data_IF_655646168640
#
_entry.id   IF_655646168640
#
_cell.length_a   1.000
_cell.length_b   1.000
_cell.length_c   1.000
_cell.angle_alpha   90.00
_cell.angle_beta   90.00
_cell.angle_gamma   90.00
#
_symmetry.space_group_name_H-M   'P 1'
#
loop_
_entity.id
_entity.type
_entity.pdbx_description
1 polymer ?
#
# COMPACT_ATOMS: atom_id res chain seq x y z
N UNK A 1 -26.77 22.86 -20.75
CA UNK A 1 -26.30 21.70 -20.77
C UNK A 1 -27.03 20.95 -19.97
N UNK A 2 -27.40 19.71 -20.84
CA UNK A 2 -27.62 18.24 -20.47
C UNK A 2 -26.90 17.46 -19.72
N UNK A 3 -27.24 17.49 -18.44
CA UNK A 3 -26.75 16.39 -17.34
C UNK A 3 -26.25 14.90 -18.24
N UNK A 4 -24.99 14.52 -18.44
CA UNK A 4 -24.63 13.20 -19.47
C UNK A 4 -25.02 12.50 -18.03
N UNK A 5 -26.25 11.73 -18.17
CA UNK A 5 -26.47 10.09 -17.05
C UNK A 5 -24.94 9.93 -16.92
N UNK A 6 -25.12 9.43 -15.72
CA UNK A 6 -23.23 9.05 -15.65
C UNK A 6 -23.52 7.59 -15.91
N UNK A 7 -22.55 7.01 -16.93
CA UNK A 7 -22.47 5.60 -17.17
C UNK A 7 -22.50 3.97 -16.34
N UNK A 8 -22.46 3.16 -16.46
CA UNK A 8 -22.91 2.21 -15.60
C UNK A 8 -21.03 1.95 -15.21
N UNK A 9 -20.35 1.97 -16.53
CA UNK A 9 -18.87 2.09 -15.69
C UNK A 9 -18.45 2.92 -14.98
N UNK A 10 -18.99 4.64 -15.00
CA UNK A 10 -18.29 5.55 -14.07
C UNK A 10 -18.79 5.40 -12.87
N UNK A 11 -19.57 4.38 -12.32
CA UNK A 11 -20.56 4.06 -11.47
C UNK A 11 -19.76 2.50 -11.19
N UNK A 12 -19.34 1.80 -11.68
CA UNK A 12 -18.42 0.94 -10.77
C UNK A 12 -17.55 1.22 -10.61
N UNK A 13 -16.56 2.09 -11.55
CA UNK A 13 -15.18 2.70 -11.21
C UNK A 13 -14.88 3.38 -10.32
N UNK A 14 -16.11 4.46 -9.51
CA UNK A 14 -16.25 5.20 -8.77
C UNK A 14 -15.97 4.28 -7.45
N UNK A 15 -17.25 3.24 -7.31
CA UNK A 15 -17.07 2.40 -6.27
C UNK A 15 -15.78 1.64 -6.11
N UNK A 16 -15.55 1.13 -7.28
CA UNK A 16 -13.97 0.40 -7.28
C UNK A 16 -12.97 1.84 -6.56
N UNK A 17 -12.44 2.82 -6.90
CA UNK A 17 -12.24 3.78 -6.47
C UNK A 17 -12.46 3.81 -4.71
N UNK A 18 -13.82 3.98 -4.27
CA UNK A 18 -14.22 4.06 -2.89
C UNK A 18 -13.75 2.99 -1.82
N UNK A 19 -13.79 1.66 -2.55
CA UNK A 19 -13.50 0.93 -1.56
C UNK A 19 -12.03 -0.11 -1.94
N UNK A 20 -11.80 0.66 -2.85
CA UNK A 20 -9.97 0.16 -2.66
C UNK A 20 -9.93 -1.41 -3.60
N UNK A 21 -10.65 -1.47 -4.70
CA UNK A 21 -10.93 -2.71 -5.47
C UNK A 21 -11.06 -2.16 -6.99
N UNK A 22 -9.87 -3.00 -7.92
CA UNK A 22 -9.67 -3.38 -9.08
C UNK A 22 -11.23 -3.12 -9.80
N UNK A 23 -11.49 -1.84 -11.20
CA UNK A 23 -12.30 -2.07 -11.76
C UNK A 23 -12.90 -3.84 -12.12
N UNK A 24 -11.61 -3.63 -12.88
CA UNK A 24 -11.54 -5.42 -13.55
C UNK A 24 -12.13 -6.67 -12.79
N UNK A 25 -11.52 -6.57 -11.55
CA UNK A 25 -11.98 -7.64 -10.52
C UNK A 25 -13.32 -7.46 -10.11
N UNK A 26 -14.24 -5.89 -10.34
CA UNK A 26 -15.62 -6.15 -9.74
C UNK A 26 -16.19 -6.48 -11.31
N UNK A 27 -15.36 -6.34 -12.34
CA UNK A 27 -16.28 -6.76 -13.49
C UNK A 27 -16.64 -8.19 -13.58
N UNK A 28 -15.65 -9.12 -13.49
CA UNK A 28 -15.00 -9.96 -13.50
C UNK A 28 -15.82 -10.63 -12.42
N UNK A 29 -16.04 -10.31 -11.12
CA UNK A 29 -17.13 -10.80 -10.42
C UNK A 29 -18.66 -10.63 -10.30
N UNK A 30 -19.17 -9.50 -11.36
CA UNK A 30 -20.41 -9.59 -11.84
C UNK A 30 -20.54 -10.74 -13.14
N UNK A 31 -19.62 -11.29 -13.70
CA UNK A 31 -19.76 -11.84 -14.38
C UNK A 31 -19.80 -13.68 -14.14
N UNK A 32 -18.68 -13.88 -13.37
CA UNK A 32 -18.68 -14.80 -12.07
C UNK A 32 -19.77 -15.04 -11.30
N UNK A 33 -20.85 -13.91 -10.79
CA UNK A 33 -21.93 -14.06 -9.71
C UNK A 33 -22.97 -14.37 -10.62
N UNK A 34 -22.88 -14.12 -11.89
CA UNK A 34 -23.94 -14.23 -13.01
C UNK A 34 -23.97 -15.82 -13.77
N UNK A 35 -22.78 -15.94 -13.80
CA UNK A 35 -22.40 -17.66 -14.11
C UNK A 35 -22.78 -18.51 -13.04
N UNK A 36 -22.16 -18.31 -12.03
CA UNK A 36 -22.74 -19.09 -10.77
C UNK A 36 -23.90 -19.38 -10.20
N UNK A 37 -24.74 -18.31 -10.64
CA UNK A 37 -25.90 -17.52 -9.45
C UNK A 37 -25.29 -17.47 -8.34
N UNK A 38 -24.38 -17.76 -8.11
CA UNK A 38 -24.05 -17.30 -6.14
C UNK A 38 -23.10 -16.19 -6.00
N UNK A 39 -23.24 -15.72 -4.70
CA UNK A 39 -22.03 -14.59 -4.27
C UNK A 39 -20.61 -14.58 -5.10
N UNK A 40 -19.92 -13.67 -5.49
CA UNK A 40 -18.64 -13.65 -5.76
C UNK A 40 -17.91 -12.41 -5.01
N UNK A 41 -16.49 -12.91 -4.83
CA UNK A 41 -15.95 -11.68 -3.73
C UNK A 41 -14.61 -11.23 -4.65
N UNK A 42 -14.74 -9.80 -4.76
CA UNK A 42 -13.71 -9.13 -5.15
C UNK A 42 -13.28 -8.09 -3.65
N UNK A 43 -12.16 -8.34 -3.50
CA UNK A 43 -11.37 -7.38 -3.05
C UNK A 43 -11.88 -7.60 -1.51
N UNK A 44 -12.67 -6.57 -0.95
CA UNK A 44 -13.27 -6.65 0.77
C UNK A 44 -15.42 -6.45 0.20
N UNK A 45 -15.53 -6.50 -0.96
CA UNK A 45 -17.01 -6.52 -1.74
C UNK A 45 -17.34 -7.83 -2.31
N UNK A 46 -18.64 -7.88 -1.77
CA UNK A 46 -19.45 -9.04 -2.26
C UNK A 46 -20.06 -8.59 -3.63
N UNK A 47 -20.01 -9.46 -4.58
CA UNK A 47 -21.53 -9.28 -6.13
C UNK A 47 -22.08 -10.36 -5.66
N UNK A 48 -23.40 -10.05 -5.33
CA UNK A 48 -24.49 -11.12 -5.80
C UNK A 48 -25.38 -10.69 -6.80
N UNK A 49 -25.88 -12.19 -7.63
CA UNK A 49 -27.00 -11.70 -8.31
C UNK A 49 -27.98 -12.07 -7.71
N UNK A 50 -29.06 -10.75 -8.51
CA UNK A 50 -30.12 -11.15 -7.58
C UNK A 50 -31.32 -11.61 -8.48
N UNK A 51 -31.31 -11.83 -9.71
CA UNK A 51 -32.04 -12.22 -10.81
C UNK A 51 -31.90 -10.98 -11.94
N UNK A 52 -32.98 -11.02 -13.11
CA UNK A 52 -33.27 -10.26 -14.22
C UNK A 52 -34.83 -10.18 -14.71
N UNK A 53 -34.80 -8.82 -14.78
CA UNK A 53 -36.05 -7.66 -15.09
C UNK A 53 -35.79 -7.32 -16.26
N UNK A 54 -36.42 -6.95 -17.19
CA UNK A 54 -36.68 -6.30 -18.44
C UNK A 54 -35.28 -6.60 -19.19
N UNK A 55 -34.83 -7.49 -19.31
CA UNK A 55 -33.45 -7.78 -19.95
C UNK A 55 -32.48 -7.36 -19.86
N UNK A 56 -32.20 -6.83 -18.40
CA UNK A 56 -31.53 -6.13 -17.41
C UNK A 56 -30.85 -7.10 -16.19
N UNK A 57 -29.62 -7.69 -15.77
CA UNK A 57 -29.26 -8.51 -14.87
C UNK A 57 -29.04 -7.57 -13.77
N UNK A 58 -29.36 -7.41 -12.53
CA UNK A 58 -29.76 -7.35 -10.99
C UNK A 58 -28.72 -7.52 -10.31
N UNK A 59 -27.31 -6.94 -9.61
CA UNK A 59 -26.46 -7.12 -8.76
C UNK A 59 -26.37 -6.15 -7.77
N UNK A 60 -26.52 -6.93 -6.49
CA UNK A 60 -25.80 -6.22 -5.34
C UNK A 60 -24.46 -6.15 -4.87
N UNK A 61 -23.99 -5.29 -4.47
CA UNK A 61 -22.86 -5.20 -4.09
C UNK A 61 -22.84 -4.72 -2.18
N UNK A 62 -22.59 -5.61 -1.72
CA UNK A 62 -22.04 -5.41 -0.30
C UNK A 62 -20.34 -5.35 0.20
N UNK A 63 -20.28 -4.87 1.00
CA UNK A 63 -19.29 -4.67 1.93
C UNK A 63 -19.53 -5.06 3.45
N UNK A 64 -19.03 -6.23 3.98
CA UNK A 64 -19.13 -6.87 5.39
C UNK A 64 -20.82 -7.38 5.24
N UNK A 65 -21.33 -6.70 5.83
CA UNK A 65 -22.87 -6.98 6.07
C UNK A 65 -23.85 -5.57 5.36
N UNK A 66 -23.37 -4.63 4.91
CA UNK A 66 -23.73 -3.43 4.59
C UNK A 66 -23.81 -3.36 2.90
N UNK A 67 -25.13 -3.17 2.56
CA UNK A 67 -25.23 -2.70 1.36
C UNK A 67 -24.66 -1.50 0.81
N UNK A 68 -23.96 -1.65 -0.16
CA UNK A 68 -23.25 -0.45 -0.96
C UNK A 68 -23.18 -0.08 -2.17
N UNK A 69 -23.85 -0.76 -2.74
CA UNK A 69 -24.81 -0.80 -4.56
C UNK A 69 -25.50 -1.34 -4.78
N UNK A 70 -26.07 -0.98 -5.57
CA UNK A 70 -27.22 -2.18 -6.33
C UNK A 70 -26.99 -1.58 -8.04
N UNK A 71 -26.71 -2.32 -8.75
CA UNK A 71 -26.81 -2.53 -10.35
C UNK A 71 -27.61 -2.71 -11.06
N UNK A 72 -28.47 -2.40 -12.29
CA UNK A 72 -29.04 -2.80 -13.04
C UNK A 72 -28.09 -3.03 -14.54
N UNK A 73 -27.41 -4.08 -15.16
CA UNK A 73 -26.18 -4.08 -16.03
C UNK A 73 -27.09 -5.23 -17.17
N UNK A 74 -26.54 -4.14 -18.12
CA UNK A 74 -27.49 -4.88 -19.67
C UNK A 74 -26.90 -5.91 -19.80
N UNK A 75 -27.40 -7.27 -20.61
CA UNK A 75 -26.92 -8.18 -20.98
C UNK A 75 -25.73 -8.32 -22.19
N UNK A 76 -25.98 -7.11 -22.31
CA UNK A 76 -24.31 -6.57 -23.79
C UNK A 76 -23.34 -6.23 -22.90
N UNK A 77 -23.40 -5.84 -21.85
CA UNK A 77 -22.05 -5.14 -21.03
C UNK A 77 -21.66 -6.08 -20.09
N UNK A 78 -22.18 -7.27 -20.44
CA UNK A 78 -21.54 -8.45 -19.37
C UNK A 78 -21.03 -9.61 -20.55
N UNK A 79 -21.52 -9.14 -21.83
CA UNK A 79 -20.69 -10.05 -22.26
C UNK A 79 -19.07 -9.33 -23.41
N UNK A 80 -19.43 -8.18 -23.34
CA UNK A 80 -18.19 -7.53 -23.89
C UNK A 80 -16.68 -7.95 -23.28
N UNK A 81 -15.80 -8.43 -24.44
CA UNK A 81 -14.85 -8.88 -24.49
C UNK A 81 -13.49 -7.86 -24.18
N UNK A 82 -13.75 -6.19 -24.46
CA UNK A 82 -12.56 -5.44 -24.27
C UNK A 82 -12.87 -4.77 -22.93
N UNK A 83 -11.89 -4.50 -22.61
CA UNK A 83 -12.02 -3.66 -21.07
C UNK A 83 -12.98 -2.45 -20.94
N UNK A 84 -13.82 -2.64 -20.31
CA UNK A 84 -15.28 -1.50 -20.65
C UNK A 84 -14.98 -0.27 -19.61
N UNK A 85 -13.58 -0.06 -18.71
CA UNK A 85 -13.41 0.57 -18.46
C UNK A 85 -11.95 1.58 -18.95
N UNK A 86 -11.48 0.71 -20.03
CA UNK A 86 -10.45 1.29 -20.48
C UNK A 86 -10.30 2.81 -20.87
N UNK A 87 -11.70 3.47 -21.19
CA UNK A 87 -11.35 5.02 -21.19
C UNK A 87 -11.75 5.50 -19.84
N UNK A 88 -11.77 4.95 -18.88
CA UNK A 88 -11.87 5.61 -17.60
C UNK A 88 -10.82 5.29 -16.94
N UNK A 89 -10.04 4.56 -16.94
CA UNK A 89 -9.00 4.13 -15.92
C UNK A 89 -7.62 5.07 -16.95
N UNK A 90 -8.23 5.12 -18.13
CA UNK A 90 -7.04 6.72 -18.65
C UNK A 90 -7.54 7.88 -17.90
N UNK A 91 -8.50 8.55 -17.85
CA UNK A 91 -8.68 9.28 -16.61
C UNK A 91 -7.46 9.54 -15.51
N UNK A 92 -6.88 10.77 -15.57
CA UNK A 92 -5.72 11.20 -14.92
C UNK A 92 -6.44 10.97 -12.79
N UNK A 93 -7.41 11.23 -12.70
CA UNK A 93 -7.94 11.06 -11.07
C UNK A 93 -7.91 9.65 -11.03
N UNK A 94 -8.46 8.08 -11.97
CA UNK A 94 -8.22 7.39 -11.50
C UNK A 94 -6.56 6.53 -11.53
N UNK A 95 -5.93 7.31 -12.32
CA UNK A 95 -4.03 6.87 -12.75
C UNK A 95 -3.86 7.10 -10.74
N UNK A 96 -3.69 8.77 -10.63
CA UNK A 96 -3.36 8.68 -9.85
C UNK A 96 -3.80 8.51 -8.65
N UNK A 97 -5.02 7.72 -8.51
CA UNK A 97 -5.42 7.32 -7.00
C UNK A 97 -5.45 5.69 -7.06
N UNK A 98 -5.10 5.23 -8.03
CA UNK A 98 -4.67 3.38 -8.47
C UNK A 98 -3.38 3.63 -8.07
N UNK A 99 -2.22 4.50 -8.56
CA UNK A 99 -1.10 4.47 -7.92
C UNK A 99 -0.67 5.04 -6.99
N UNK A 100 -1.71 5.90 -5.95
CA UNK A 100 -1.45 6.25 -4.61
C UNK A 100 -1.81 4.45 -3.67
N UNK A 101 -3.09 3.56 -4.29
CA UNK A 101 -2.98 2.46 -3.75
C UNK A 101 -2.08 1.79 -4.00
N UNK A 102 -1.47 1.36 -5.20
CA UNK A 102 -0.56 0.70 -5.55
C UNK A 102 0.93 0.65 -4.64
N UNK A 103 1.32 2.31 -4.66
CA UNK A 103 1.99 2.87 -3.22
C UNK A 103 1.88 2.51 -1.90
N UNK A 104 0.93 2.05 -0.84
CA UNK A 104 -0.12 1.93 0.16
C UNK A 104 0.52 0.27 0.02
N UNK A 105 0.28 -0.52 -0.78
CA UNK A 105 0.59 -1.60 -0.66
C UNK A 105 1.72 -2.70 -1.51
N UNK A 106 2.23 -2.15 -2.34
CA UNK A 106 3.51 -2.48 -2.34
C UNK A 106 5.16 -2.34 -1.79
N UNK A 107 5.68 -3.23 -1.24
CA UNK A 107 6.67 -3.21 -0.57
C UNK A 107 8.24 -3.27 -1.54
N UNK A 108 8.94 -2.13 -1.31
CA UNK A 108 10.09 -2.42 -2.35
C UNK A 108 11.07 -2.97 -1.92
N UNK A 109 12.07 -3.55 -2.55
CA UNK A 109 13.20 -4.74 -1.64
C UNK A 109 14.70 -3.46 -1.55
N UNK A 110 15.28 -3.56 -1.00
CA UNK A 110 16.90 -2.35 -0.74
C UNK A 110 17.23 -2.57 -2.15
N UNK A 111 17.54 -3.50 -2.64
CA UNK A 111 17.95 -3.69 -3.90
C UNK A 111 18.02 -2.54 -4.99
N UNK A 112 16.17 -2.65 -5.13
CA UNK A 112 15.75 -1.41 -5.89
C UNK A 112 15.48 -0.07 -6.07
N UNK A 113 15.96 0.12 -4.42
CA UNK A 113 16.09 1.66 -4.10
C UNK A 113 16.78 2.47 -4.99
N UNK A 114 16.62 2.84 -5.94
CA UNK A 114 17.55 4.85 -6.26
C UNK A 114 17.52 5.66 -5.82
N UNK A 115 18.46 6.33 -5.99
CA UNK A 115 18.32 8.02 -5.50
C UNK A 115 17.12 8.41 -6.04
N UNK A 116 16.17 9.52 -4.83
CA UNK A 116 15.40 10.09 -5.32
C UNK A 116 14.02 9.67 -5.61
N UNK A 117 14.00 8.65 -5.02
CA UNK A 117 12.50 7.82 -4.89
C UNK A 117 11.86 8.69 -4.12
N UNK A 118 10.29 8.54 -4.00
CA UNK A 118 9.73 9.18 -2.62
C UNK A 118 8.87 7.91 -2.67
N UNK A 119 7.76 8.20 -1.40
CA UNK A 119 7.04 7.43 -1.23
C UNK A 119 7.14 5.89 -0.99
N UNK A 120 8.22 5.51 -0.72
CA UNK A 120 8.62 4.08 -0.66
C UNK A 120 8.08 3.37 0.40
N UNK A 121 7.75 2.28 0.43
CA UNK A 121 7.46 0.96 1.41
C UNK A 121 8.13 0.46 1.22
N UNK A 122 8.98 0.28 2.90
CA UNK A 122 10.16 -1.30 2.51
C UNK A 122 9.47 -2.07 4.59
N UNK A 123 10.00 -2.98 4.18
CA UNK A 123 9.88 -3.52 5.13
C UNK A 123 11.98 -4.63 5.49
N UNK A 124 12.20 -4.39 6.09
CA UNK A 124 13.70 -4.33 6.41
C UNK A 124 13.78 -5.14 8.10
N UNK A 125 15.42 -5.21 8.17
CA UNK A 125 15.89 -5.57 9.68
C UNK A 125 16.62 -4.44 10.36
N UNK A 126 17.00 -4.20 11.29
CA UNK A 126 17.84 -3.45 12.09
C UNK A 126 18.75 -4.05 12.23
N UNK A 127 20.07 -4.40 11.46
CA UNK A 127 21.24 -4.71 11.66
C UNK A 127 22.46 -4.13 12.65
N UNK A 128 22.57 -2.64 12.66
CA UNK A 128 23.33 -1.80 13.59
C UNK A 128 22.79 -0.81 13.58
N UNK A 129 22.89 -0.13 14.85
CA UNK A 129 22.38 1.24 15.88
C UNK A 129 24.07 1.89 16.00
N UNK A 130 24.58 3.07 15.35
CA UNK A 130 25.65 3.40 15.83
C UNK A 130 25.09 4.39 17.01
N UNK A 131 26.30 5.18 17.75
CA UNK A 131 25.95 6.09 18.56
C UNK A 131 25.34 7.48 17.48
N UNK A 132 24.38 7.94 18.19
CA UNK A 132 23.82 9.17 17.85
C UNK A 132 25.23 10.43 17.37
N UNK A 133 24.95 10.79 16.57
CA UNK A 133 25.50 11.97 15.98
C UNK A 133 25.35 13.49 15.77
N UNK A 134 25.51 14.49 16.75
CA UNK A 134 25.22 15.65 16.68
C UNK A 134 25.33 16.39 15.31
N UNK A 135 24.21 17.05 15.03
CA UNK A 135 24.47 17.94 13.47
C UNK A 135 23.71 19.18 13.68
N UNK A 136 24.39 20.40 12.81
CA UNK A 136 23.86 21.78 13.04
C UNK A 136 22.40 22.03 11.66
N UNK A 137 21.57 22.04 12.05
CA UNK A 137 20.49 22.31 11.31
C UNK A 137 20.88 23.44 10.40
N UNK A 138 20.49 23.84 9.56
CA UNK A 138 20.19 25.44 8.85
C UNK A 138 19.54 26.52 9.60
N UNK A 139 18.31 25.68 10.77
CA UNK A 139 18.04 27.13 11.06
C UNK A 139 18.73 27.46 12.61
N UNK A 140 19.84 27.25 12.89
CA UNK A 140 20.26 27.06 13.91
C UNK A 140 20.78 26.31 14.86
N UNK A 141 19.56 25.54 14.93
CA UNK A 141 19.32 24.49 16.06
C UNK A 141 20.36 23.21 16.33
N UNK A 142 20.83 22.52 17.40
CA UNK A 142 21.42 21.21 16.97
C UNK A 142 20.79 20.09 17.23
N UNK A 143 20.49 19.03 16.65
CA UNK A 143 19.73 17.68 17.05
C UNK A 143 20.64 16.83 16.70
N UNK A 144 20.43 16.16 17.22
CA UNK A 144 21.40 14.26 17.49
C UNK A 144 20.16 13.41 15.90
N UNK A 145 21.28 12.67 15.00
CA UNK A 145 20.68 11.99 13.92
C UNK A 145 21.21 10.41 13.90
N UNK A 146 21.05 9.68 13.86
CA UNK A 146 21.63 8.15 13.86
C UNK A 146 21.54 7.60 12.72
N UNK A 147 22.57 7.26 11.97
CA UNK A 147 22.17 5.98 10.45
C UNK A 147 22.53 4.62 10.66
N UNK A 148 21.24 4.36 11.50
CA UNK A 148 21.10 2.95 11.49
C UNK A 148 21.35 2.17 10.17
N UNK A 149 21.69 1.00 10.32
CA UNK A 149 21.98 0.08 9.19
C UNK A 149 20.64 -0.89 9.33
N UNK A 150 19.88 -0.90 8.13
CA UNK A 150 19.07 -1.74 7.96
C UNK A 150 18.94 -2.64 6.67
N UNK A 151 18.56 -3.71 6.64
CA UNK A 151 18.74 -4.83 5.00
C UNK A 151 17.15 -5.74 5.36
N UNK A 152 17.68 -6.02 3.99
CA UNK A 152 16.69 -7.33 3.82
C UNK A 152 17.32 -8.51 3.01
N UNK A 153 16.87 -9.42 2.09
CA UNK A 153 17.65 -10.93 1.62
C UNK A 153 18.27 -9.99 0.25
N UNK A 154 18.24 -8.63 0.00
CA UNK A 154 18.76 -8.14 -1.16
C UNK A 154 19.78 -7.18 -0.89
N UNK A 155 19.64 -6.28 0.10
CA UNK A 155 21.11 -5.32 0.42
C UNK A 155 20.39 -5.01 1.67
N UNK A 156 21.61 -3.98 1.73
CA UNK A 156 21.77 -3.73 3.07
C UNK A 156 21.71 -1.57 3.02
N UNK A 157 21.53 -0.29 3.97
CA UNK A 157 21.17 0.48 3.71
C UNK A 157 20.78 1.52 4.94
N UNK A 158 21.45 2.36 4.98
CA UNK A 158 21.40 4.03 5.87
C UNK A 158 19.99 3.75 5.97
N UNK A 159 19.52 3.71 7.18
CA UNK A 159 18.35 4.59 7.86
C UNK A 159 18.74 5.68 8.47
N UNK A 160 18.39 6.71 8.23
CA UNK A 160 18.88 7.96 8.48
C UNK A 160 17.50 8.62 10.09
N UNK A 161 17.59 8.54 11.35
CA UNK A 161 16.67 8.67 12.17
C UNK A 161 17.16 10.18 13.19
N UNK A 162 15.83 10.86 13.05
CA UNK A 162 16.24 12.21 13.90
C UNK A 162 15.87 12.37 15.20
N UNK A 163 16.40 12.57 16.00
CA UNK A 163 16.49 13.19 17.65
C UNK A 163 14.67 12.14 17.94
N UNK A 164 13.92 13.03 17.50
CA UNK A 164 12.19 11.83 18.19
C UNK A 164 11.80 10.63 18.08
N UNK A 165 13.41 10.23 16.93
CA UNK A 165 13.11 8.64 16.43
C UNK A 165 13.84 7.97 16.93
N UNK A 166 15.59 8.62 17.95
CA UNK A 166 16.17 7.99 18.07
C UNK A 166 15.77 6.84 19.88
N UNK A 167 15.80 5.58 20.00
CA UNK A 167 15.44 4.41 20.40
C UNK A 167 14.11 3.91 20.49
N UNK A 168 13.60 4.45 18.72
CA UNK A 168 12.04 4.02 18.37
C UNK A 168 11.92 2.24 18.19
N UNK A 169 13.35 2.10 18.03
CA UNK A 169 14.36 0.77 17.19
C UNK A 169 15.17 0.00 17.90
N UNK A 170 15.51 -0.96 18.10
CA UNK A 170 16.26 -1.90 18.46
C UNK A 170 16.55 -2.25 17.58
N UNK A 171 18.03 -3.18 17.60
CA UNK A 171 18.98 -3.89 16.64
C UNK A 171 18.02 -5.20 16.71
N UNK A 172 18.13 -5.88 15.55
CA UNK A 172 17.59 -7.28 14.99
C UNK A 172 15.66 -6.85 15.40
N UNK A 173 15.85 -5.95 15.11
CA UNK A 173 14.59 -5.35 15.17
C UNK A 173 13.51 -5.92 13.40
N UNK A 174 12.38 -6.36 13.03
CA UNK A 174 11.86 -5.97 12.08
C UNK A 174 10.98 -5.07 12.15
N UNK A 175 11.66 -3.84 11.07
CA UNK A 175 10.64 -2.80 10.95
C UNK A 175 9.82 -2.73 9.86
N UNK A 176 8.72 -1.58 9.57
CA UNK A 176 7.91 -1.78 8.69
C UNK A 176 8.13 -0.40 8.38
N UNK A 177 8.81 0.35 6.84
CA UNK A 177 8.55 1.61 7.05
C UNK A 177 7.84 1.82 5.77
N UNK A 178 6.79 2.70 5.91
CA UNK A 178 5.85 3.53 5.15
C UNK A 178 6.22 5.28 4.55
N UNK A 179 5.87 5.33 3.08
CA UNK A 179 6.06 6.39 2.91
C UNK A 179 7.79 7.34 2.75
N UNK A 180 8.81 6.56 2.43
CA UNK A 180 9.85 6.85 2.79
C UNK A 180 10.48 7.39 1.50
N UNK A 181 11.52 7.98 2.06
CA UNK A 181 12.29 8.76 0.41
C UNK A 181 13.78 8.45 1.13
N UNK A 182 14.01 8.06 -0.51
CA UNK A 182 15.66 7.68 -0.88
C UNK A 182 16.58 8.98 -1.30
N UNK A 183 17.61 9.50 0.25
CA UNK A 183 18.03 10.95 -0.58
C UNK A 183 19.72 10.53 -0.57
N UNK A 184 20.55 10.81 -1.14
CA UNK A 184 21.77 11.07 -1.35
C UNK A 184 22.64 12.02 -0.44
N UNK A 185 23.13 11.56 0.45
CA UNK A 185 24.18 12.84 1.59
C UNK A 185 25.04 12.01 1.84
N UNK A 186 26.50 13.09 1.34
CA UNK A 186 28.04 13.16 0.78
C UNK A 186 28.28 11.84 -0.07
N UNK A 187 27.44 11.65 -1.05
CA UNK A 187 27.86 10.65 -1.94
C UNK A 187 27.03 9.58 -1.31
N UNK A 188 26.51 9.33 -0.26
CA UNK A 188 25.98 7.96 0.13
C UNK A 188 24.45 7.99 -0.14
N UNK A 189 24.06 6.53 -0.41
CA UNK A 189 22.39 6.75 -0.40
C UNK A 189 21.85 6.52 1.13
N UNK A 190 20.86 7.14 1.39
CA UNK A 190 20.16 6.69 2.59
C UNK A 190 18.62 6.73 2.78
N UNK A 191 17.72 6.03 3.56
CA UNK A 191 16.11 5.92 3.60
C UNK A 191 16.11 7.16 5.11
N UNK A 192 15.10 7.88 4.48
CA UNK A 192 14.48 8.87 5.52
C UNK A 192 13.05 8.76 5.32
N UNK A 193 12.54 8.84 6.65
CA UNK A 193 11.09 9.21 7.05
C UNK A 193 10.80 9.94 6.37
N UNK A 194 9.58 10.17 4.89
CA UNK A 194 9.03 11.51 4.43
C UNK A 194 7.94 12.01 5.01
N UNK A 195 7.50 12.96 4.70
CA UNK A 195 6.45 14.30 5.71
C UNK A 195 5.01 13.26 6.29
N UNK A 196 4.75 12.32 5.72
CA UNK A 196 3.69 11.34 5.72
C UNK A 196 4.67 10.16 6.31
N UNK A 197 4.99 9.55 6.62
CA UNK A 197 5.79 8.83 7.30
C UNK A 197 5.71 8.04 8.14
N UNK A 198 5.65 6.76 8.34
CA UNK A 198 6.08 6.16 9.35
C UNK A 198 7.05 5.02 9.44
N UNK A 199 7.18 4.58 11.21
CA UNK A 199 8.25 3.37 10.53
C UNK A 199 7.50 2.85 12.17
N UNK A 200 7.40 1.37 12.07
CA UNK A 200 6.25 1.07 13.00
C UNK A 200 7.32 -0.54 12.75
N UNK A 201 7.43 -1.33 14.27
CA UNK A 201 8.52 -1.92 14.88
C UNK A 201 7.31 -3.69 15.09
N UNK A 202 7.71 -4.67 13.63
CA UNK A 202 6.47 -5.42 13.15
C UNK A 202 6.66 -6.40 14.44
N UNK A 203 7.87 -7.07 14.39
CA UNK A 203 8.70 -7.57 15.64
C UNK A 203 9.77 -7.21 16.10
N UNK A 204 9.69 -7.18 17.57
CA UNK A 204 10.96 -6.94 18.60
C UNK A 204 12.06 -7.82 18.37
N UNK A 205 13.02 -7.98 18.83
CA UNK A 205 14.11 -8.38 18.49
C UNK A 205 14.06 -9.52 19.68
N UNK A 206 14.03 -10.83 19.03
CA UNK A 206 14.11 -11.85 20.44
C UNK A 206 14.91 -11.76 21.75
N UNK A 207 14.28 -11.85 22.64
CA UNK A 207 15.89 -11.60 23.67
C UNK A 207 16.34 -13.04 23.96
N UNK A 208 17.31 -12.92 23.37
CA UNK A 208 17.91 -14.58 23.49
C UNK A 208 18.49 -13.90 25.10
N UNK A 209 18.51 -14.66 26.14
CA UNK A 209 18.93 -14.29 27.45
C UNK A 209 20.43 -14.92 27.30
N UNK A 210 21.49 -13.88 27.72
CA UNK A 210 22.69 -14.57 27.91
C UNK A 210 22.68 -15.77 28.87
N UNK A 211 23.38 -16.71 27.89
CA UNK A 211 23.55 -17.64 28.66
C UNK A 211 25.12 -17.11 29.32
N UNK A 212 24.94 -16.79 30.80
CA UNK A 212 26.03 -17.00 31.29
C UNK A 212 26.82 -17.97 31.74
N UNK A 213 28.12 -18.22 30.86
CA UNK A 213 29.38 -19.56 31.38
C UNK A 213 29.38 -19.20 33.04
N UNK A 214 29.53 -20.28 33.43
CA UNK A 214 29.33 -20.80 34.95
C UNK A 214 30.72 -21.03 35.16
N UNK A 215 31.56 -19.75 35.56
CA UNK A 215 33.22 -20.04 36.12
C UNK A 215 32.31 -20.93 37.04
N UNK A 216 33.02 -22.32 37.24
CA UNK A 216 33.24 -23.31 38.25
C UNK A 216 34.15 -24.16 37.58
N UNK A 217 35.48 -24.29 37.75
CA UNK A 217 35.76 -24.34 39.43
C UNK A 217 37.56 -24.04 39.01
#
# INVERSE_FOLDING_TARGET
MRQKKSTLGEHLALLSVKYSVYPNEVFQALILAKQTEKAAVCGNLTVEYRGKMKGETIFLITKDNDVVAQFRVEEEFLHRKDNPFESWMSTDKIKKKIAKQNTESVYTQVKDLRAGMKRVNLKAEVLEIPKPAQVHTQFGNTVMVVNALVGDETGKMKLCLWEGQIGSISVNDKIELKNGQVCVFRGEKQLRLGKNGSLVVLQPAKHVKPQIAAIRS
#
